data_IF_623141266091
#
_entry.id   IF_623141266091
#
_cell.length_a   1.000
_cell.length_b   1.000
_cell.length_c   1.000
_cell.angle_alpha   90.00
_cell.angle_beta   90.00
_cell.angle_gamma   90.00
#
_symmetry.space_group_name_H-M   'P 1'
#
loop_
_entity.id
_entity.type
_entity.pdbx_description
1 polymer ?
#
# COMPACT_ATOMS: atom_id res chain seq x y z
N UNK A 1 -10.69 -13.39 -6.92
CA UNK A 1 -10.76 -11.63 -6.63
C UNK A 1 -9.58 -10.90 -6.51
N UNK A 2 -8.49 -11.77 -5.96
CA UNK A 2 -7.17 -11.29 -5.28
C UNK A 2 -6.02 -12.00 -6.58
N UNK A 3 -6.49 -12.73 -6.58
CA UNK A 3 -5.73 -13.65 -8.01
C UNK A 3 -5.55 -12.82 -9.31
N UNK A 4 -6.94 -13.15 -10.02
CA UNK A 4 -6.86 -12.14 -11.00
C UNK A 4 -6.18 -10.82 -11.09
N UNK A 5 -6.45 -9.95 -9.75
CA UNK A 5 -6.01 -8.45 -9.31
C UNK A 5 -3.77 -8.41 -9.86
N UNK A 6 -3.66 -9.46 -8.75
CA UNK A 6 -2.16 -9.66 -8.90
C UNK A 6 -1.46 -10.18 -10.01
N UNK A 7 -2.36 -11.10 -11.21
CA UNK A 7 -2.15 -11.47 -12.39
C UNK A 7 -2.37 -10.53 -13.55
N UNK A 8 -3.29 -9.58 -13.56
CA UNK A 8 -3.29 -8.62 -14.30
C UNK A 8 -2.29 -7.98 -13.76
N UNK A 9 -1.56 -6.90 -12.51
CA UNK A 9 -0.93 -6.43 -12.46
C UNK A 9 0.62 -6.88 -13.15
N UNK A 10 0.71 -8.01 -12.52
CA UNK A 10 2.15 -8.80 -13.01
C UNK A 10 2.21 -8.85 -14.52
N UNK A 11 1.28 -8.61 -15.23
CA UNK A 11 1.22 -8.74 -17.27
C UNK A 11 1.18 -7.24 -16.96
N UNK A 12 0.77 -6.28 -16.67
CA UNK A 12 1.27 -4.56 -17.16
C UNK A 12 2.30 -4.18 -18.02
N UNK A 13 3.75 -5.04 -17.47
CA UNK A 13 4.79 -4.62 -18.24
C UNK A 13 5.87 -6.06 -18.59
N UNK A 14 5.00 -6.88 -18.95
CA UNK A 14 5.45 -7.91 -20.14
C UNK A 14 6.51 -7.90 -21.12
N UNK A 15 6.03 -6.60 -21.81
CA UNK A 15 6.68 -6.11 -22.95
C UNK A 15 7.89 -5.77 -22.41
N UNK A 16 8.26 -5.42 -21.12
CA UNK A 16 9.63 -4.83 -20.81
C UNK A 16 10.80 -5.84 -19.96
N UNK A 17 10.77 -6.93 -20.56
CA UNK A 17 11.50 -8.07 -19.82
C UNK A 17 12.98 -7.64 -19.51
N UNK A 18 13.47 -6.36 -19.71
CA UNK A 18 14.38 -5.76 -19.09
C UNK A 18 14.82 -5.13 -17.95
N UNK A 19 13.73 -4.90 -16.96
CA UNK A 19 13.76 -3.68 -16.07
C UNK A 19 13.74 -4.69 -15.30
N UNK A 20 15.33 -4.44 -13.81
CA UNK A 20 15.22 -4.85 -12.88
C UNK A 20 14.58 -4.48 -11.78
N UNK A 21 13.60 -4.63 -11.61
CA UNK A 21 12.51 -3.74 -10.41
C UNK A 21 11.16 -4.17 -10.76
N UNK A 22 10.22 -3.66 -9.41
CA UNK A 22 8.85 -3.84 -9.24
C UNK A 22 7.90 -3.41 -10.62
N UNK A 23 6.96 -4.59 -10.77
CA UNK A 23 6.12 -3.75 -12.08
C UNK A 23 4.89 -2.67 -11.34
N UNK A 24 4.43 -1.55 -11.87
CA UNK A 24 3.95 -0.76 -10.94
C UNK A 24 2.87 0.10 -12.19
N UNK A 25 1.97 -0.18 -11.61
CA UNK A 25 0.57 0.67 -12.26
C UNK A 25 0.31 1.81 -11.31
N UNK A 26 -0.14 2.86 -11.87
CA UNK A 26 -0.68 4.00 -11.07
C UNK A 26 -2.06 5.04 -11.64
N UNK A 27 -2.81 4.61 -10.86
CA UNK A 27 -4.02 5.84 -11.07
C UNK A 27 -4.56 6.93 -10.41
N UNK A 28 -4.73 7.95 -11.21
CA UNK A 28 -5.29 9.11 -9.74
C UNK A 28 -6.99 8.89 -9.82
N UNK A 29 -7.60 8.99 -8.95
CA UNK A 29 -9.10 8.80 -8.63
C UNK A 29 -9.18 10.17 -8.35
N UNK A 30 -10.60 10.63 -8.67
CA UNK A 30 -10.95 11.78 -8.37
C UNK A 30 -12.27 10.71 -8.04
N UNK A 31 -13.11 11.70 -6.16
CA UNK A 31 -14.41 10.99 -5.84
C UNK A 31 -14.88 12.21 -5.12
N UNK A 32 -16.22 12.03 -4.79
CA UNK A 32 -17.26 12.94 -4.18
C UNK A 32 -17.39 12.52 -3.27
N UNK A 33 -17.21 13.08 -1.89
CA UNK A 33 -17.82 12.44 -0.55
C UNK A 33 -19.31 13.14 -0.26
N UNK A 34 -20.58 12.51 -0.51
CA UNK A 34 -21.97 13.07 -0.49
C UNK A 34 -22.19 12.97 0.88
N UNK A 35 -22.73 13.74 1.45
CA UNK A 35 -22.80 14.13 2.96
C UNK A 35 -24.52 14.76 2.44
N UNK A 36 -25.80 13.74 2.83
CA UNK A 36 -27.02 14.04 2.35
C UNK A 36 -27.84 15.32 3.20
N UNK A 37 -27.09 15.38 4.24
CA UNK A 37 -27.64 16.56 5.33
C UNK A 37 -26.94 17.70 4.85
N UNK A 38 -25.97 17.98 4.81
CA UNK A 38 -24.95 19.18 4.27
C UNK A 38 -25.47 19.40 3.16
N UNK A 39 -25.55 18.47 2.23
CA UNK A 39 -26.28 18.87 1.06
C UNK A 39 -27.69 19.38 0.64
N UNK A 40 -28.36 18.77 1.33
CA UNK A 40 -29.44 19.06 1.62
C UNK A 40 -29.82 20.87 2.30
N UNK A 41 -28.91 21.22 3.64
CA UNK A 41 -29.03 22.45 3.71
C UNK A 41 -28.11 23.74 3.33
N UNK A 42 -27.33 23.00 2.88
CA UNK A 42 -25.97 23.46 2.31
C UNK A 42 -25.49 22.98 0.56
N UNK A 43 -25.77 22.83 -0.43
CA UNK A 43 -25.54 22.29 -1.47
C UNK A 43 -24.56 22.46 -2.22
N UNK A 44 -24.15 23.67 -2.19
CA UNK A 44 -22.70 23.87 -3.06
C UNK A 44 -21.80 24.64 -2.21
N UNK A 45 -21.77 24.72 -0.77
CA UNK A 45 -20.77 25.18 0.19
C UNK A 45 -20.07 23.97 0.44
N UNK A 46 -20.34 22.64 0.68
CA UNK A 46 -19.63 21.42 1.46
C UNK A 46 -19.16 20.40 0.54
N UNK A 47 -19.21 20.69 -0.69
CA UNK A 47 -18.64 20.26 -1.68
C UNK A 47 -16.87 19.40 -1.28
N UNK A 48 -16.55 18.39 -1.57
CA UNK A 48 -15.73 17.80 -0.68
C UNK A 48 -15.38 17.12 -1.97
N UNK A 49 -14.06 17.36 -2.94
CA UNK A 49 -13.77 16.15 -3.75
C UNK A 49 -12.11 16.13 -3.22
N UNK A 50 -12.25 14.68 -3.23
CA UNK A 50 -10.98 13.87 -2.62
C UNK A 50 -10.29 13.19 -3.52
N UNK A 51 -9.31 13.52 -4.33
CA UNK A 51 -8.02 13.24 -5.03
C UNK A 51 -7.62 12.15 -4.26
N UNK A 52 -7.33 11.00 -5.19
CA UNK A 52 -6.55 9.80 -4.52
C UNK A 52 -5.64 9.67 -5.59
N UNK A 53 -4.04 9.66 -5.07
CA UNK A 53 -3.09 8.53 -6.22
C UNK A 53 -2.86 6.96 -5.55
N UNK A 54 -3.43 6.26 -6.27
CA UNK A 54 -3.32 4.72 -6.14
C UNK A 54 -2.19 4.12 -6.48
N UNK A 55 -1.43 3.37 -6.51
CA UNK A 55 -0.34 2.99 -6.95
C UNK A 55 -0.30 1.34 -6.60
N UNK A 56 0.26 0.05 -8.10
CA UNK A 56 0.34 -1.22 -7.53
C UNK A 56 1.63 -0.91 -7.99
N UNK A 57 2.15 -2.00 -6.80
CA UNK A 57 4.14 -2.19 -7.13
C UNK A 57 3.34 -3.91 -7.12
N UNK A 58 3.76 -4.73 -7.81
CA UNK A 58 4.37 -6.23 -7.86
C UNK A 58 5.65 -6.69 -7.97
N UNK A 59 5.93 -7.16 -6.68
CA UNK A 59 7.35 -7.77 -6.87
C UNK A 59 7.58 -9.11 -7.08
N UNK A 60 8.36 -9.42 -8.37
CA UNK A 60 8.31 -10.86 -8.58
C UNK A 60 9.17 -11.92 -7.64
N UNK A 61 9.40 -12.92 -8.02
CA UNK A 61 10.07 -13.78 -6.88
C UNK A 61 11.66 -13.67 -6.95
N UNK A 62 11.73 -13.68 -8.07
CA UNK A 62 13.21 -13.45 -8.85
C UNK A 62 13.91 -12.39 -7.98
N UNK A 63 13.00 -11.06 -8.08
CA UNK A 63 13.14 -9.92 -7.05
C UNK A 63 13.51 -9.67 -5.97
N UNK A 64 12.39 -10.65 -5.51
CA UNK A 64 12.39 -11.04 -3.61
C UNK A 64 13.60 -11.87 -3.41
N UNK A 65 13.99 -12.82 -4.31
CA UNK A 65 14.85 -13.54 -3.42
C UNK A 65 16.66 -12.88 -3.42
N UNK A 66 16.49 -11.25 -4.20
CA UNK A 66 17.84 -10.41 -3.84
C UNK A 66 17.38 -9.42 -2.77
N UNK A 67 15.75 -9.01 -2.70
CA UNK A 67 15.70 -8.26 -1.86
C UNK A 67 15.76 -7.83 -0.31
N UNK A 68 15.87 -7.31 0.14
CA UNK A 68 15.84 -6.98 1.56
C UNK A 68 14.83 -5.94 1.89
N UNK A 69 14.95 -5.25 3.42
CA UNK A 69 13.82 -4.37 3.82
C UNK A 69 14.08 -3.29 3.22
N UNK A 70 15.32 -2.77 3.02
CA UNK A 70 15.77 -1.41 2.68
C UNK A 70 15.24 -1.29 1.00
N UNK A 71 15.58 -2.26 0.29
CA UNK A 71 15.59 -2.63 -1.05
C UNK A 71 14.40 -2.75 -1.37
N UNK A 72 12.99 -2.89 -0.63
CA UNK A 72 11.42 -2.57 -0.81
C UNK A 72 11.34 -1.32 -1.45
N UNK A 73 12.29 -0.11 -0.57
CA UNK A 73 11.94 1.31 -0.73
C UNK A 73 13.25 1.78 -2.01
N UNK A 74 14.31 1.16 -2.44
CA UNK A 74 14.89 1.28 -3.46
C UNK A 74 15.13 0.11 -4.05
N UNK A 75 14.32 0.26 -5.24
CA UNK A 75 14.43 -1.64 -5.92
C UNK A 75 15.63 -0.66 -6.77
N UNK A 76 16.53 -1.30 -7.54
CA UNK A 76 17.34 -1.14 -8.28
C UNK A 76 17.31 -1.05 -9.93
N UNK A 77 16.45 -0.41 -10.10
CA UNK A 77 16.05 -0.35 -11.74
C UNK A 77 16.50 0.49 -12.03
N UNK A 78 17.87 -0.34 -13.17
CA UNK A 78 18.84 0.13 -14.21
C UNK A 78 19.12 1.65 -13.66
N UNK A 79 19.25 2.61 -14.50
CA UNK A 79 19.46 3.86 -14.32
C UNK A 79 18.16 4.80 -13.72
N UNK A 80 17.60 4.26 -12.93
CA UNK A 80 15.82 5.29 -12.40
C UNK A 80 15.77 4.34 -11.40
N UNK A 81 15.66 5.09 -10.27
CA UNK A 81 15.28 4.50 -8.74
C UNK A 81 13.47 5.32 -8.91
N UNK A 82 12.34 4.00 -9.10
CA UNK A 82 11.31 4.51 -8.80
C UNK A 82 10.82 4.05 -7.45
N UNK A 83 11.10 5.08 -6.56
CA UNK A 83 10.68 4.75 -5.46
C UNK A 83 9.24 5.00 -4.78
N UNK A 84 8.73 3.88 -4.10
CA UNK A 84 7.31 4.06 -3.99
C UNK A 84 6.77 4.49 -2.87
N UNK A 85 5.85 5.11 -2.88
CA UNK A 85 4.90 6.73 -2.61
C UNK A 85 5.59 6.58 -1.02
N UNK A 86 4.63 5.63 -0.53
CA UNK A 86 4.94 5.21 1.31
C UNK A 86 6.56 5.15 1.65
N UNK A 87 7.15 4.85 0.95
CA UNK A 87 8.87 5.61 1.63
C UNK A 87 9.34 6.34 1.55
N UNK A 88 8.86 7.18 0.71
CA UNK A 88 8.44 8.88 0.92
C UNK A 88 7.81 9.64 1.98
N UNK A 89 6.78 8.88 2.89
CA UNK A 89 6.01 8.64 4.01
C UNK A 89 6.90 8.34 5.04
N UNK A 90 7.84 9.00 5.38
CA UNK A 90 8.61 9.05 6.56
C UNK A 90 8.17 9.08 8.08
N UNK A 91 7.10 8.86 7.64
CA UNK A 91 6.34 9.20 9.34
C UNK A 91 5.78 7.78 9.82
N UNK A 92 5.60 6.51 8.78
CA UNK A 92 4.55 5.41 9.23
C UNK A 92 5.49 4.91 10.11
N UNK A 93 6.05 5.21 10.99
CA UNK A 93 6.90 3.95 12.39
C UNK A 93 5.09 4.30 13.26
N UNK A 94 4.83 3.15 12.79
CA UNK A 94 3.83 2.38 13.76
C UNK A 94 4.31 1.87 15.40
N UNK A 95 5.49 2.27 15.29
CA UNK A 95 5.68 1.52 16.82
C UNK A 95 5.03 2.30 18.32
N UNK A 96 3.76 3.01 17.42
CA UNK A 96 2.57 2.99 18.71
C UNK A 96 1.36 2.84 18.46
N UNK A 97 1.33 2.17 16.97
CA UNK A 97 0.04 1.04 16.24
C UNK A 97 0.05 -0.25 16.00
N UNK A 98 -0.85 -0.67 16.97
CA UNK A 98 -0.33 -2.71 17.00
C UNK A 98 -1.95 -2.64 16.20
N UNK A 99 -1.66 -3.89 15.42
CA UNK A 99 -2.96 -4.32 15.00
C UNK A 99 -4.41 -4.99 15.92
N UNK A 100 -5.52 -4.70 15.15
CA UNK A 100 -6.75 -4.60 16.02
C UNK A 100 -6.73 -6.09 16.92
N UNK A 101 -5.84 -7.02 16.24
CA UNK A 101 -6.03 -8.62 16.55
C UNK A 101 -4.87 -8.72 17.56
N UNK A 102 -3.90 -8.29 17.61
CA UNK A 102 -2.72 -7.89 18.34
C UNK A 102 -2.99 -7.77 19.91
N UNK A 103 -3.25 -8.69 20.59
CA UNK A 103 -3.29 -8.86 21.95
C UNK A 103 -2.48 -8.53 23.00
N UNK A 104 -1.08 -8.73 22.11
CA UNK A 104 0.48 -8.23 23.01
C UNK A 104 0.76 -6.80 22.97
N UNK A 105 -0.27 -6.37 21.72
CA UNK A 105 0.27 -4.78 21.69
C UNK A 105 1.59 -4.60 20.65
N UNK A 106 2.25 -5.66 20.37
CA UNK A 106 2.95 -5.30 19.18
C UNK A 106 3.22 -4.46 17.96
N UNK A 107 4.02 -3.29 18.25
CA UNK A 107 3.88 -2.61 17.07
C UNK A 107 4.39 -2.80 15.90
N UNK A 108 3.55 -2.42 14.55
CA UNK A 108 4.07 -3.07 13.37
C UNK A 108 5.61 -2.35 12.98
N UNK A 109 6.28 -0.99 13.50
CA UNK A 109 7.53 -0.55 13.64
C UNK A 109 7.51 0.50 12.08
N UNK A 110 8.21 -0.02 11.53
CA UNK A 110 8.73 0.22 9.86
C UNK A 110 7.46 -0.83 9.10
N UNK A 111 6.92 0.12 8.40
CA UNK A 111 6.10 -0.88 7.35
C UNK A 111 6.98 -1.22 6.27
N UNK A 112 8.35 -1.09 5.87
CA UNK A 112 8.91 -2.06 5.04
C UNK A 112 9.43 -3.04 5.79
N UNK A 113 10.39 -2.99 6.84
CA UNK A 113 10.40 -4.17 8.25
C UNK A 113 9.63 -5.41 8.40
N UNK A 114 8.22 -4.38 8.72
CA UNK A 114 7.24 -5.66 8.92
C UNK A 114 7.12 -6.07 7.74
N UNK A 115 6.53 -5.58 6.64
CA UNK A 115 6.40 -6.18 5.51
C UNK A 115 7.47 -7.61 5.29
N UNK A 116 8.75 -6.93 5.12
CA UNK A 116 9.49 -8.24 5.11
C UNK A 116 9.86 -9.35 6.01
N UNK A 117 9.84 -8.81 6.98
CA UNK A 117 9.32 -10.08 8.31
C UNK A 117 8.12 -11.12 8.05
N UNK A 118 7.06 -10.39 7.39
CA UNK A 118 5.83 -11.13 7.14
C UNK A 118 6.20 -12.22 5.60
N UNK A 119 6.88 -11.61 4.59
CA UNK A 119 7.32 -12.55 3.81
C UNK A 119 7.92 -13.56 4.06
N UNK A 120 9.01 -12.94 4.62
CA UNK A 120 10.11 -14.08 5.36
C UNK A 120 9.79 -15.58 5.93
N UNK A 121 8.35 -14.86 6.78
CA UNK A 121 7.65 -15.86 7.35
C UNK A 121 6.89 -16.95 6.64
N UNK A 122 5.99 -16.26 5.57
CA UNK A 122 5.45 -16.62 4.70
C UNK A 122 6.44 -17.83 3.68
N UNK A 123 7.64 -17.35 3.33
CA UNK A 123 8.39 -18.14 2.85
C UNK A 123 8.68 -19.15 3.56
N UNK A 124 9.46 -18.93 4.91
CA UNK A 124 9.60 -20.33 5.42
C UNK A 124 8.25 -21.15 6.13
N UNK A 125 7.44 -21.04 5.90
CA UNK A 125 6.57 -21.91 5.79
C UNK A 125 6.05 -22.54 5.01
N UNK A 126 6.12 -21.96 3.64
CA UNK A 126 6.12 -22.77 1.82
C UNK A 126 7.63 -22.40 1.16
N UNK A 127 8.16 -23.59 1.95
CA UNK A 127 9.73 -23.49 1.26
C UNK A 127 9.66 -24.06 -0.21
N UNK A 128 9.16 -25.03 -0.79
CA UNK A 128 8.63 -25.34 -1.98
C UNK A 128 7.91 -24.49 -2.93
N UNK A 129 7.12 -23.47 -2.31
CA UNK A 129 5.82 -22.62 -2.92
C UNK A 129 7.15 -21.42 -3.27
N UNK A 130 6.58 -20.77 -4.74
CA UNK A 130 6.84 -19.24 -5.32
C UNK A 130 6.35 -18.00 -4.72
N UNK A 131 6.55 -16.86 -4.07
CA UNK A 131 6.30 -16.25 -3.54
C UNK A 131 6.32 -15.37 -4.28
N UNK A 132 5.00 -14.61 -4.31
CA UNK A 132 5.47 -13.22 -4.40
C UNK A 132 4.68 -11.98 -3.76
N UNK A 133 4.43 -10.56 -4.02
CA UNK A 133 4.58 -9.67 -2.90
C UNK A 133 4.05 -8.72 -4.45
N UNK A 134 2.77 -8.03 -3.80
CA UNK A 134 2.07 -6.69 -4.06
C UNK A 134 2.00 -5.38 -2.94
N UNK A 135 2.34 -4.88 -3.19
CA UNK A 135 2.19 -3.54 -2.44
C UNK A 135 0.86 -2.84 -3.07
N UNK A 136 -0.38 -2.48 -2.49
CA UNK A 136 -1.07 -1.64 -2.59
C UNK A 136 -1.39 -0.18 -1.90
N UNK A 137 -0.75 0.81 -2.52
CA UNK A 137 -0.76 1.97 -2.08
C UNK A 137 -1.86 3.36 -2.39
N UNK A 138 -2.37 4.11 -1.50
CA UNK A 138 -3.55 4.87 -1.70
C UNK A 138 -2.84 5.86 -0.91
N UNK A 139 -3.05 7.52 -1.65
CA UNK A 139 -2.49 8.27 -0.65
C UNK A 139 -3.59 9.39 -1.42
N UNK A 140 -4.27 9.60 -0.14
CA UNK A 140 -5.18 11.29 -0.52
C UNK A 140 -4.11 12.65 -0.65
N UNK A 141 -4.95 13.25 -1.47
CA UNK A 141 -4.09 14.71 -1.32
C UNK A 141 -4.89 15.43 0.02
N UNK A 142 -4.21 16.74 0.60
CA UNK A 142 -4.65 17.34 1.28
C UNK A 142 -5.59 17.89 1.90
N UNK A 143 -7.00 17.13 2.40
CA UNK A 143 -7.99 17.90 2.50
C UNK A 143 -8.40 18.80 3.34
N UNK A 144 -8.85 20.06 3.30
CA UNK A 144 -9.41 21.45 4.30
C UNK A 144 -10.43 21.08 4.54
N UNK A 145 -10.52 21.19 5.50
CA UNK A 145 -12.41 21.24 6.38
C UNK A 145 -12.43 22.51 6.14
N UNK A 146 -13.58 23.00 5.13
CA UNK A 146 -14.45 24.54 5.27
C UNK A 146 -14.84 24.32 6.46
N UNK A 147 -15.82 25.63 6.95
CA UNK A 147 -16.98 26.09 7.79
C UNK A 147 -16.60 25.77 9.09
N UNK A 148 -15.68 25.80 9.80
CA UNK A 148 -15.41 25.76 11.29
C UNK A 148 -14.63 26.94 11.64
N UNK A 149 -14.84 27.25 12.70
CA UNK A 149 -13.58 28.57 13.53
C UNK A 149 -12.45 28.24 13.75
N UNK A 150 -12.06 26.88 12.58
CA UNK A 150 -10.60 26.64 13.11
C UNK A 150 -10.04 26.13 12.15
N UNK A 151 -8.54 26.35 11.48
CA UNK A 151 -8.39 25.58 10.65
C UNK A 151 -7.91 23.82 10.76
N UNK A 152 -8.34 23.19 9.73
CA UNK A 152 -8.11 21.64 9.78
C UNK A 152 -8.11 20.80 8.87
N UNK A 153 -7.38 20.23 8.64
CA UNK A 153 -7.10 19.77 7.31
C UNK A 153 -6.50 18.24 7.61
N UNK A 154 -6.69 17.32 7.25
CA UNK A 154 -6.16 16.10 7.07
C UNK A 154 -5.81 15.38 5.81
N UNK A 155 -5.15 14.08 5.96
CA UNK A 155 -4.35 13.41 4.97
C UNK A 155 -4.66 12.13 5.42
N UNK A 156 -4.79 11.22 4.66
CA UNK A 156 -5.26 9.84 4.89
C UNK A 156 -3.90 9.08 3.86
N UNK A 157 -3.71 7.94 4.14
CA UNK A 157 -2.73 7.33 3.18
C UNK A 157 -3.04 5.80 3.88
N UNK A 158 -3.07 4.54 2.88
CA UNK A 158 -2.90 2.96 3.15
C UNK A 158 -2.54 2.81 2.00
N UNK A 159 -1.70 1.37 2.83
CA UNK A 159 -0.86 0.71 2.08
C UNK A 159 -1.29 -0.78 2.65
N UNK A 160 -1.40 -1.34 1.43
CA UNK A 160 -1.88 -2.84 1.56
C UNK A 160 -0.62 -3.96 0.95
N UNK A 161 -0.30 -4.85 1.76
CA UNK A 161 1.11 -5.77 1.34
C UNK A 161 -0.15 -7.03 1.39
N UNK A 162 -0.08 -7.37 -0.05
CA UNK A 162 -0.47 -8.90 -0.39
C UNK A 162 0.67 -9.87 -0.68
N UNK A 163 0.90 -10.89 0.30
CA UNK A 163 2.09 -11.65 -0.27
C UNK A 163 0.92 -12.83 -0.56
N UNK A 164 1.69 -13.45 -1.37
CA UNK A 164 0.81 -14.84 -2.22
C UNK A 164 1.82 -16.06 -2.38
N UNK A 165 1.56 -17.30 -2.30
CA UNK A 165 2.42 -18.30 -2.10
C UNK A 165 1.63 -19.05 -2.60
N UNK A 166 2.30 -19.25 -4.47
CA UNK A 166 1.65 -20.40 -5.39
C UNK A 166 2.59 -21.55 -5.19
N UNK A 167 1.40 -23.10 -5.98
CA UNK A 167 2.50 -23.80 -6.02
C UNK A 167 2.87 -23.82 -7.67
N UNK A 168 3.55 -24.04 -8.00
CA UNK A 168 4.31 -24.36 -9.54
C UNK A 168 4.68 -25.20 -9.74
N UNK A 169 4.47 -26.65 -9.10
CA UNK A 169 5.06 -27.76 -9.61
C UNK A 169 4.71 -27.96 -11.31
N UNK A 170 3.71 -27.61 -11.89
CA UNK A 170 3.51 -27.68 -13.05
C UNK A 170 3.56 -26.41 -13.79
N UNK A 171 4.77 -26.18 -14.74
CA UNK A 171 4.70 -24.53 -15.51
C UNK A 171 3.45 -24.07 -16.13
N UNK A 172 2.69 -25.23 -16.81
CA UNK A 172 1.42 -24.73 -17.22
C UNK A 172 0.41 -24.28 -16.30
N UNK A 173 0.48 -24.75 -14.72
CA UNK A 173 -0.44 -24.44 -14.03
C UNK A 173 -0.08 -23.86 -12.62
N UNK A 174 0.50 -22.94 -11.99
CA UNK A 174 0.41 -22.28 -10.73
C UNK A 174 -0.82 -21.97 -10.50
N UNK A 175 -0.93 -22.96 -9.16
CA UNK A 175 -2.21 -22.33 -8.33
C UNK A 175 -1.85 -22.01 -7.31
N UNK A 176 -2.94 -20.51 -6.51
CA UNK A 176 -2.34 -19.86 -5.70
C UNK A 176 -2.42 -21.32 -4.12
N UNK A 177 -1.83 -20.82 -3.16
CA UNK A 177 -2.66 -22.19 -2.06
C UNK A 177 -2.29 -21.21 -0.47
N UNK A 178 -1.97 -20.24 -0.77
CA UNK A 178 -1.47 -19.28 0.49
C UNK A 178 -1.88 -17.59 -0.14
N UNK A 179 -3.23 -16.73 0.61
CA UNK A 179 -2.21 -15.46 0.43
C UNK A 179 -2.43 -14.81 1.84
N UNK A 180 -1.46 -13.80 2.28
CA UNK A 180 -1.54 -13.17 3.43
C UNK A 180 -1.74 -11.73 3.36
N UNK A 181 -2.84 -10.74 3.68
CA UNK A 181 -3.10 -9.55 3.13
C UNK A 181 -3.27 -8.82 4.23
N UNK A 182 -2.24 -7.62 4.39
CA UNK A 182 -1.96 -6.61 5.45
C UNK A 182 -2.11 -5.31 5.32
N UNK A 183 -3.08 -4.71 5.57
CA UNK A 183 -3.26 -3.47 5.69
C UNK A 183 -2.99 -2.01 6.82
N UNK A 184 -1.79 -1.44 6.41
CA UNK A 184 -1.45 -0.23 7.01
C UNK A 184 -2.10 0.97 6.74
N UNK A 185 -2.76 1.72 7.92
CA UNK A 185 -3.73 3.25 7.81
C UNK A 185 -2.92 4.08 8.24
N UNK A 186 -2.61 4.97 7.63
CA UNK A 186 -2.40 6.39 8.24
C UNK A 186 -3.13 7.41 7.90
N UNK A 187 -3.31 8.44 9.02
CA UNK A 187 -3.38 9.66 8.89
C UNK A 187 -2.95 11.08 10.02
N UNK A 188 -2.59 12.03 9.03
CA UNK A 188 -1.88 12.83 9.41
C UNK A 188 -3.54 13.97 9.84
N UNK A 189 -3.86 14.24 10.74
CA UNK A 189 -4.37 15.35 10.81
C UNK A 189 -3.57 16.73 11.14
N UNK A 190 -3.85 18.29 10.91
CA UNK A 190 -3.04 19.35 10.91
C UNK A 190 -4.49 19.84 11.57
N UNK A 191 -3.68 21.12 12.46
CA UNK A 191 -5.32 22.19 13.23
C UNK A 191 -4.45 22.86 13.87
N UNK A 192 -4.66 24.24 13.98
CA UNK A 192 -4.90 25.65 14.56
C UNK A 192 -5.19 25.18 16.06
N UNK A 193 -5.85 24.32 16.63
CA UNK A 193 -6.15 24.06 17.74
C UNK A 193 -4.98 23.93 18.63
N UNK A 194 -4.74 24.14 19.41
CA UNK A 194 -3.58 24.49 20.91
C UNK A 194 -4.24 22.66 21.72
N UNK A 195 -4.00 21.47 21.54
CA UNK A 195 -3.92 20.68 22.62
C UNK A 195 -3.66 20.90 23.98
N UNK A 196 -4.45 21.72 24.60
CA UNK A 196 -4.04 21.42 26.18
C UNK A 196 -3.90 20.08 26.96
#
# INVERSE_FOLDING_TARGET
MIDSLVNSIAKVNDDKRTQSGPVGLTLRTESEYIDRLHQFIFPSWFININWRTNQALYYSPELLATSNARTLCFPPIGSRIRTPRFCGELWTNFDRSCAPSDLEGRSAGLLYVHTMERLRAIQSRFPTSVVDLILLESQEDMQACRGGLTSLGFRRSDVSAVIRARNCSDPSSCETVYVDDYRYETGLLISDVVQW
#
